data_IF_600903594590
#
_entry.id   IF_600903594590
#
_cell.length_a   1.000
_cell.length_b   1.000
_cell.length_c   1.000
_cell.angle_alpha   90.00
_cell.angle_beta   90.00
_cell.angle_gamma   90.00
#
_symmetry.space_group_name_H-M   'P 1'
#
loop_
_entity.id
_entity.type
_entity.pdbx_description
1 polymer ?
#
# COMPACT_ATOMS: atom_id res chain seq x y z
N UNK A 1 6.22 20.03 -9.00
CA UNK A 1 6.20 20.03 -7.83
C UNK A 1 4.53 18.82 -7.17
N UNK A 2 4.63 17.52 -7.09
CA UNK A 2 4.03 16.97 -6.72
C UNK A 2 3.19 17.30 -5.24
N UNK A 3 2.20 18.20 -5.12
CA UNK A 3 2.17 18.92 -3.95
C UNK A 3 1.32 18.01 -2.89
N UNK A 4 1.52 17.73 -1.98
CA UNK A 4 0.80 17.00 -0.84
C UNK A 4 -0.23 15.70 -1.04
N UNK A 5 0.58 14.51 -1.58
CA UNK A 5 0.17 13.20 -1.39
C UNK A 5 0.18 12.99 -0.18
N UNK A 6 0.90 13.57 0.87
CA UNK A 6 1.73 13.15 1.71
C UNK A 6 0.63 12.55 3.09
N UNK A 7 -0.27 12.81 2.96
CA UNK A 7 -1.41 12.15 4.19
C UNK A 7 -2.47 11.39 3.67
N UNK A 8 -2.64 10.61 2.57
CA UNK A 8 -3.78 9.40 1.94
C UNK A 8 -3.90 8.40 3.34
N UNK A 9 -5.05 8.78 4.09
CA UNK A 9 -5.73 7.85 4.60
C UNK A 9 -6.10 6.34 3.84
N UNK A 10 -5.30 5.52 4.31
CA UNK A 10 -6.44 4.22 3.71
C UNK A 10 -7.22 3.61 4.73
N UNK A 11 -8.44 3.23 4.18
CA UNK A 11 -9.88 3.32 5.39
C UNK A 11 -10.10 1.55 4.66
N UNK A 12 -10.89 1.04 5.28
CA UNK A 12 -11.37 -0.42 5.49
C UNK A 12 -12.77 0.21 4.92
N UNK A 13 -13.61 -0.27 4.03
CA UNK A 13 -15.12 -0.22 3.92
C UNK A 13 -15.64 -1.52 3.93
N UNK A 14 -16.21 -1.85 4.46
CA UNK A 14 -17.04 -3.54 4.54
C UNK A 14 -18.38 -3.29 3.65
N UNK A 15 -19.07 -2.00 3.25
CA UNK A 15 -20.06 -1.76 2.21
C UNK A 15 -19.53 -1.94 0.40
N UNK A 16 -18.24 -1.82 0.21
CA UNK A 16 -17.97 -2.38 -0.98
C UNK A 16 -17.85 -3.92 -1.31
N UNK A 17 -17.71 -3.67 -2.62
CA UNK A 17 -17.93 -5.34 -3.09
C UNK A 17 -16.38 -5.52 -3.23
N UNK A 18 -16.34 -7.01 -3.32
CA UNK A 18 -15.03 -7.30 -3.65
C UNK A 18 -13.98 -6.69 -4.60
N UNK A 19 -12.91 -6.83 -4.07
CA UNK A 19 -11.93 -6.16 -5.37
C UNK A 19 -12.29 -4.82 -5.67
N UNK A 20 -12.62 -3.82 -4.99
CA UNK A 20 -13.18 -2.55 -5.16
C UNK A 20 -12.38 -1.44 -4.47
N UNK A 21 -11.94 -0.72 -4.94
CA UNK A 21 -11.19 0.83 -4.48
C UNK A 21 -11.98 2.12 -4.33
N UNK A 22 -12.35 3.32 -3.77
CA UNK A 22 -12.82 4.59 -3.96
C UNK A 22 -11.81 5.38 -3.32
N UNK A 23 -11.21 6.17 -4.19
CA UNK A 23 -9.85 7.69 -4.41
C UNK A 23 -10.72 8.72 -4.78
N UNK A 24 -9.64 9.80 -4.48
CA UNK A 24 -9.34 10.62 -5.06
C UNK A 24 -9.61 10.84 -6.81
N UNK A 25 -9.75 11.89 -7.15
CA UNK A 25 -9.48 11.80 -8.73
C UNK A 25 -8.38 11.96 -9.45
N UNK A 26 -7.61 12.36 -8.59
CA UNK A 26 -6.21 12.51 -8.55
C UNK A 26 -5.15 11.05 -8.53
N UNK A 27 -5.62 10.61 -7.49
CA UNK A 27 -5.19 9.45 -6.99
C UNK A 27 -5.75 8.27 -7.98
N UNK A 28 -6.71 8.22 -8.31
CA UNK A 28 -7.90 7.22 -9.20
C UNK A 28 -6.64 7.07 -10.56
N UNK A 29 -6.07 8.43 -11.03
CA UNK A 29 -5.71 8.57 -12.31
C UNK A 29 -4.42 7.78 -12.35
N UNK A 30 -3.78 8.13 -11.30
CA UNK A 30 -1.93 7.84 -10.61
C UNK A 30 -2.16 6.02 -10.78
N UNK A 31 -3.52 5.50 -10.06
CA UNK A 31 -3.69 4.44 -9.82
C UNK A 31 -3.66 3.68 -10.99
N UNK A 32 -4.35 4.06 -11.97
CA UNK A 32 -4.92 3.66 -13.50
C UNK A 32 -3.32 3.61 -14.42
N UNK A 33 -2.33 4.36 -13.72
CA UNK A 33 -1.09 4.83 -14.75
C UNK A 33 0.09 3.54 -14.06
N UNK A 34 -0.29 3.00 -12.71
CA UNK A 34 0.59 2.33 -12.36
C UNK A 34 0.36 0.35 -12.50
N UNK A 35 -0.73 0.88 -12.08
CA UNK A 35 -1.34 -0.85 -12.08
C UNK A 35 -1.83 -1.72 -12.96
N UNK A 36 -2.28 -0.91 -14.02
CA UNK A 36 -2.54 -1.32 -15.45
C UNK A 36 -3.81 -2.01 -15.29
N UNK A 37 -3.78 -3.19 -16.20
CA UNK A 37 -4.72 -3.78 -16.48
C UNK A 37 -5.02 -4.79 -14.75
N UNK A 38 -4.64 -4.76 -13.95
CA UNK A 38 -5.12 -5.29 -12.46
C UNK A 38 -6.58 -5.45 -12.47
N UNK A 39 -7.23 -6.61 -12.26
CA UNK A 39 -8.52 -6.76 -12.08
C UNK A 39 -8.69 -5.71 -10.77
N UNK A 40 -9.22 -4.62 -10.41
CA UNK A 40 -9.69 -3.74 -9.56
C UNK A 40 -10.73 -2.98 -9.89
N UNK A 41 -11.83 -3.01 -9.51
CA UNK A 41 -12.63 -1.68 -9.58
C UNK A 41 -12.56 -0.46 -9.14
N UNK A 42 -12.02 0.61 -9.73
CA UNK A 42 -11.53 1.45 -9.24
C UNK A 42 -12.36 2.58 -9.75
N UNK A 43 -13.27 3.22 -8.22
CA UNK A 43 -13.71 4.27 -8.66
C UNK A 43 -13.78 5.47 -7.92
N UNK A 44 -14.02 6.93 -8.82
CA UNK A 44 -13.92 7.82 -8.44
C UNK A 44 -14.73 8.23 -7.21
N UNK A 45 -14.17 8.32 -5.59
CA UNK A 45 -14.80 9.43 -4.50
C UNK A 45 -14.91 10.89 -4.45
N UNK A 46 -15.46 11.46 -3.37
CA UNK A 46 -15.78 12.65 -2.95
C UNK A 46 -14.86 13.08 -1.81
N UNK A 47 -14.17 12.07 -1.15
CA UNK A 47 -13.64 12.32 0.03
C UNK A 47 -12.29 12.42 0.03
N UNK A 48 -11.35 12.62 0.90
CA UNK A 48 -10.08 12.56 0.64
C UNK A 48 -9.00 11.67 1.14
N UNK A 49 -9.76 10.25 1.32
CA UNK A 49 -9.13 8.79 1.65
C UNK A 49 -9.50 7.99 0.57
N UNK A 50 -8.45 6.61 0.66
CA UNK A 50 -8.85 5.89 -0.14
C UNK A 50 -9.68 4.95 0.64
N UNK A 51 -10.46 4.52 0.07
CA UNK A 51 -11.89 3.58 0.48
C UNK A 51 -11.30 2.21 -0.08
N UNK A 52 -11.08 1.00 0.42
CA UNK A 52 -11.01 -0.61 0.15
C UNK A 52 -11.58 -1.37 0.38
N UNK A 53 -12.33 -2.23 -0.41
CA UNK A 53 -13.04 -3.45 -0.05
C UNK A 53 -12.39 -4.30 0.90
N UNK A 54 -12.54 -5.14 1.99
CA UNK A 54 -11.92 -6.12 2.81
C UNK A 54 -10.55 -7.17 2.51
N UNK A 55 -11.00 -7.90 1.32
CA UNK A 55 -10.20 -8.53 0.51
C UNK A 55 -8.88 -7.34 -0.32
N UNK A 56 -8.90 -6.58 -0.18
CA UNK A 56 -8.15 -5.56 -0.65
C UNK A 56 -7.02 -5.24 0.32
N UNK A 57 -7.89 -4.47 1.47
CA UNK A 57 -7.35 -4.17 2.53
C UNK A 57 -6.62 -5.18 3.44
N UNK A 58 -7.08 -6.65 3.43
CA UNK A 58 -6.17 -8.19 4.09
C UNK A 58 -4.88 -7.83 3.07
N UNK A 59 -4.83 -8.16 1.91
CA UNK A 59 -3.89 -8.07 1.00
C UNK A 59 -3.01 -6.59 1.03
N UNK A 60 -3.08 -5.53 1.14
CA UNK A 60 -2.42 -4.88 1.73
C UNK A 60 -1.56 -4.86 2.59
N UNK A 61 -2.34 -5.20 4.21
CA UNK A 61 -1.72 -5.31 5.28
C UNK A 61 -0.60 -6.70 5.39
N UNK A 62 -1.16 -7.40 4.86
CA UNK A 62 -0.26 -8.76 4.55
C UNK A 62 1.02 -8.22 3.55
N UNK A 63 0.85 -7.81 2.58
CA UNK A 63 2.23 -6.92 1.96
C UNK A 63 2.97 -5.95 2.45
N UNK A 64 2.48 -5.23 3.71
CA UNK A 64 2.89 -3.91 4.21
C UNK A 64 3.79 -5.00 5.58
N UNK A 65 2.71 -6.23 6.16
CA UNK A 65 4.41 -7.18 7.11
C UNK A 65 5.08 -7.66 6.45
N UNK A 66 5.07 -7.79 5.08
CA UNK A 66 6.23 -8.77 4.45
C UNK A 66 7.18 -7.54 4.52
N UNK A 67 6.67 -6.45 3.76
CA UNK A 67 8.28 -5.21 3.37
C UNK A 67 8.49 -5.18 5.04
N UNK A 68 7.89 -5.03 6.12
CA UNK A 68 8.82 -4.54 7.23
C UNK A 68 9.72 -6.35 7.42
N UNK A 69 9.31 -7.31 7.29
CA UNK A 69 10.15 -8.28 7.93
C UNK A 69 11.47 -8.82 6.62
N UNK A 70 11.30 -8.12 5.58
CA UNK A 70 12.56 -7.91 4.79
C UNK A 70 13.56 -6.55 5.02
N UNK A 71 12.60 -5.91 5.91
CA UNK A 71 14.10 -4.92 6.30
C UNK A 71 14.72 -4.94 7.79
N UNK A 72 14.39 -5.97 8.40
CA UNK A 72 14.65 -6.65 9.76
C UNK A 72 16.07 -7.51 9.45
N UNK A 73 15.92 -8.32 7.77
CA UNK A 73 16.85 -9.13 8.22
C UNK A 73 17.93 -8.56 7.29
N UNK A 74 18.11 -7.24 6.53
CA UNK A 74 19.43 -6.56 6.22
C UNK A 74 19.84 -5.68 6.80
N UNK A 75 19.81 -5.79 8.55
CA UNK A 75 21.38 -5.69 9.81
C UNK A 75 21.85 -6.64 10.22
N UNK A 76 21.78 -7.98 9.65
CA UNK A 76 22.25 -8.79 10.30
C UNK A 76 23.80 -9.72 9.78
N UNK A 77 24.45 -9.39 9.30
CA UNK A 77 25.72 -9.67 8.96
C UNK A 77 26.84 -8.96 8.41
N UNK A 78 27.43 -8.19 8.78
CA UNK A 78 28.99 -7.98 9.31
C UNK A 78 29.88 -7.55 10.53
N UNK A 79 29.89 -8.42 11.16
CA UNK A 79 30.84 -8.05 12.25
C UNK A 79 31.84 -9.32 12.67
N UNK A 80 32.45 -9.91 11.63
CA UNK A 80 33.30 -11.12 11.60
C UNK A 80 34.37 -10.70 12.38
N UNK A 81 34.80 -11.55 13.45
CA UNK A 81 35.99 -12.11 14.00
C UNK A 81 37.45 -11.45 14.08
N UNK A 82 37.40 -10.74 14.70
CA UNK A 82 38.69 -10.56 15.35
C UNK A 82 39.25 -10.29 16.49
N UNK A 83 39.27 -11.45 17.70
CA UNK A 83 39.92 -11.46 18.53
C UNK A 83 40.54 -13.03 19.11
N UNK A 84 42.31 -12.37 18.28
CA UNK A 84 42.94 -13.31 18.36
C UNK A 84 43.27 -13.28 19.98
N UNK A 85 43.62 -14.55 20.22
CA UNK A 85 44.62 -15.44 21.38
C UNK A 85 45.60 -14.41 21.93
#
# INVERSE_FOLDING_TARGET
>A
MLPELCQLELLESTELPERTLVAPLDVVRELRLSIGELALNIHVGIGPAVLVSSDVYTAFQAWTQQQTDLESEDQGEDFDDYRYN
#
